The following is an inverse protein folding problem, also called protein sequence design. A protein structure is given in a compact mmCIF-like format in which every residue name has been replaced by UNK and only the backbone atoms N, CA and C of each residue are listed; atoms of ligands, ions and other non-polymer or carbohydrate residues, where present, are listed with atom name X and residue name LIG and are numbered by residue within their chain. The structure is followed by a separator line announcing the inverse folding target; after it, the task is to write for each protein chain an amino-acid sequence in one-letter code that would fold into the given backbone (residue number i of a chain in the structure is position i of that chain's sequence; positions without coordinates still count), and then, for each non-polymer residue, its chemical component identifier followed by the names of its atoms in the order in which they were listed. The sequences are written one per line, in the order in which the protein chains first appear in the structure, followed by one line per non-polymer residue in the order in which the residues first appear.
data_IF_543088746777
#
_entry.id   IF_543088746777
#
_cell.length_a   1.000
_cell.length_b   1.000
_cell.length_c   1.000
_cell.angle_alpha   90.00
_cell.angle_beta   90.00
_cell.angle_gamma   90.00
#
_symmetry.space_group_name_H-M   'P 1'
#
loop_
_entity.id
_entity.type
_entity.pdbx_description
1 polymer ?
#
# COMPACT_ATOMS: atom_id res chain seq x y z
N UNK A 1 4.51 -6.43 -10.95
CA UNK A 1 5.92 -6.42 -10.78
C UNK A 1 6.15 -6.59 -9.43
N UNK A 2 7.43 -7.75 -9.83
CA UNK A 2 7.77 -7.89 -8.36
C UNK A 2 9.24 -7.29 -7.34
N UNK A 3 8.49 -7.12 -6.65
CA UNK A 3 9.69 -6.27 -5.30
C UNK A 3 10.30 -7.08 -4.29
N UNK A 4 11.64 -6.29 -4.53
CA UNK A 4 12.35 -7.24 -3.25
C UNK A 4 12.03 -5.97 -1.79
N UNK A 5 11.56 -6.63 -1.41
CA UNK A 5 11.74 -5.88 -0.11
C UNK A 5 12.51 -5.28 0.70
N UNK A 6 12.60 -3.80 0.85
CA UNK A 6 13.74 -3.67 1.56
C UNK A 6 13.15 -2.96 2.84
N UNK A 7 12.26 -2.81 3.01
CA UNK A 7 11.30 -1.97 4.49
C UNK A 7 9.96 -2.83 4.35
N UNK A 8 9.03 -3.04 5.44
CA UNK A 8 7.76 -2.53 5.57
C UNK A 8 7.37 -2.54 7.24
N UNK A 9 6.63 -1.19 6.86
CA UNK A 9 5.90 -0.41 7.58
C UNK A 9 5.16 -1.40 9.02
N UNK A 10 5.05 -0.99 9.69
CA UNK A 10 3.67 -1.97 10.99
C UNK A 10 2.79 -0.99 11.12
N UNK A 11 1.37 -1.28 10.64
CA UNK A 11 0.30 -0.31 11.34
C UNK A 11 -0.60 -1.18 11.86
N UNK A 12 -1.54 -0.23 12.99
CA UNK A 12 -2.12 -0.72 13.97
C UNK A 12 -3.53 -1.43 13.01
N UNK A 13 -3.02 -1.73 12.02
CA UNK A 13 -4.37 -2.83 10.80
C UNK A 13 -3.74 -3.68 10.92
N UNK A 14 -2.57 -3.38 10.64
CA UNK A 14 -1.92 -5.22 10.79
C UNK A 14 -1.65 -5.74 12.26
N UNK A 15 -2.43 -5.54 13.46
CA UNK A 15 -2.28 -5.67 14.72
C UNK A 15 -4.13 -6.35 14.76
N UNK A 16 -4.79 -5.24 14.13
CA UNK A 16 -6.22 -5.42 14.15
C UNK A 16 -6.41 -7.16 13.20
N UNK A 17 -5.34 -6.87 12.61
CA UNK A 17 -5.72 -8.60 11.75
C UNK A 17 -5.02 -9.66 12.67
N UNK A 18 -4.40 -9.38 13.04
CA UNK A 18 -3.70 -10.37 13.97
C UNK A 18 -4.63 -10.82 15.37
N UNK A 19 -4.88 -10.06 15.70
CA UNK A 19 -6.54 -9.87 16.86
C UNK A 19 -7.51 -10.71 16.64
N UNK A 20 -7.33 -10.88 14.91
CA UNK A 20 -8.82 -10.78 14.61
C UNK A 20 -9.98 -10.15 14.67
N UNK A 21 -10.03 -8.63 14.60
CA UNK A 21 -10.67 -7.68 14.24
C UNK A 21 -10.58 -7.12 12.59
N UNK A 22 -12.03 -6.98 12.22
CA UNK A 22 -11.84 -6.47 10.91
C UNK A 22 -12.20 -7.76 9.60
N UNK A 23 -11.15 -7.26 8.96
CA UNK A 23 -11.29 -8.67 7.71
C UNK A 23 -10.37 -9.81 8.39
N UNK A 24 -11.26 -10.34 7.95
CA UNK A 24 -10.30 -12.11 8.18
C UNK A 24 -9.58 -12.78 6.55
N UNK A 25 -8.70 -12.79 6.36
CA UNK A 25 -8.13 -13.34 5.22
C UNK A 25 -8.21 -14.80 5.36
N UNK A 26 -8.20 -15.42 4.25
CA UNK A 26 -7.99 -17.04 4.01
C UNK A 26 -6.34 -17.33 4.02
N UNK A 27 -6.49 -18.29 4.86
CA UNK A 27 -5.14 -18.83 5.70
C UNK A 27 -4.79 -19.89 4.26
N UNK A 28 -3.22 -20.02 4.16
CA UNK A 28 -2.19 -19.08 4.66
C UNK A 28 -2.20 -17.50 4.07
N UNK A 29 -1.65 -16.08 4.59
CA UNK A 29 -1.76 -14.60 4.57
C UNK A 29 -0.33 -14.29 5.11
N UNK A 30 0.06 -13.60 4.16
CA UNK A 30 1.11 -12.42 4.76
C UNK A 30 0.80 -11.18 4.41
N UNK A 31 0.49 -10.70 5.91
CA UNK A 31 0.29 -9.59 6.09
C UNK A 31 1.46 -8.27 5.51
N UNK A 32 1.22 -6.76 5.91
CA UNK A 32 1.86 -5.79 5.78
C UNK A 32 1.61 -5.22 4.80
N UNK A 33 1.30 -3.75 4.87
CA UNK A 33 1.01 -3.23 3.73
C UNK A 33 1.74 -1.52 3.32
N UNK A 34 2.54 -1.35 4.06
CA UNK A 34 3.39 -0.37 4.10
C UNK A 34 4.94 -0.94 3.76
N UNK A 35 4.72 -0.59 2.34
CA UNK A 35 5.89 -1.26 1.43
C UNK A 35 7.27 -0.64 0.87
N UNK A 36 8.25 -0.82 1.32
CA UNK A 36 9.17 -0.10 0.06
C UNK A 36 10.10 -0.80 -0.07
N UNK A 37 11.08 -0.82 -1.34
CA UNK A 37 11.70 -1.88 -2.36
C UNK A 37 12.52 -1.50 -3.28
N UNK A 38 13.27 -2.30 -3.75
CA UNK A 38 13.32 -2.22 -5.41
C UNK A 38 12.63 -3.48 -6.49
N UNK A 39 12.00 -2.88 -7.31
CA UNK A 39 11.65 -3.74 -8.81
C UNK A 39 12.69 -4.97 -9.08
N UNK A 40 12.39 -6.07 -8.61
CA UNK A 40 13.65 -7.02 -9.10
C UNK A 40 13.93 -6.91 -10.69
N UNK A 41 12.80 -6.87 -11.63
CA UNK A 41 13.37 -7.51 -13.14
C UNK A 41 13.64 -5.81 -13.71
N UNK A 42 13.37 -4.55 -12.81
CA UNK A 42 13.72 -3.42 -13.64
C UNK A 42 14.84 -2.80 -12.87
N UNK A 43 15.71 -2.90 -12.90
CA UNK A 43 17.39 -2.63 -12.17
C UNK A 43 17.18 -0.98 -12.23
N UNK A 44 16.92 -0.34 -11.22
CA UNK A 44 17.17 1.02 -10.66
C UNK A 44 16.19 1.82 -10.30
N UNK A 45 15.15 1.66 -10.43
CA UNK A 45 13.53 1.88 -9.74
C UNK A 45 13.49 2.02 -7.96
N UNK A 46 13.52 2.87 -7.59
CA UNK A 46 13.40 2.59 -5.74
C UNK A 46 12.37 3.24 -5.80
N UNK A 47 11.51 2.05 -5.03
CA UNK A 47 9.78 2.37 -5.32
C UNK A 47 9.32 2.17 -3.78
N UNK A 48 7.90 3.01 -3.92
CA UNK A 48 7.24 3.07 -2.47
C UNK A 48 5.84 2.61 -3.00
N UNK A 49 5.18 1.51 -2.14
CA UNK A 49 3.69 1.43 -2.62
C UNK A 49 2.97 2.69 -1.77
N UNK A 50 2.81 3.26 -2.81
CA UNK A 50 1.44 4.32 -2.66
C UNK A 50 0.38 3.91 -3.07
N UNK A 51 -1.17 3.50 -2.11
CA UNK A 51 -2.12 3.17 -2.82
C UNK A 51 -2.01 1.81 -2.87
N UNK A 52 -2.57 0.78 -1.80
CA UNK A 52 -2.42 -0.94 -1.58
C UNK A 52 -3.78 -1.37 -2.35
N UNK A 53 -4.59 -0.69 -2.70
CA UNK A 53 -5.77 -0.67 -3.35
C UNK A 53 -6.01 -0.87 -4.76
N UNK A 54 -6.66 -2.39 -4.72
CA UNK A 54 -7.48 -2.75 -6.14
C UNK A 54 -8.39 -2.36 -6.39
N UNK A 55 -8.92 -1.67 -7.64
CA UNK A 55 -10.28 -0.89 -7.75
C UNK A 55 -10.81 -1.25 -8.76
N UNK A 56 -11.81 -0.87 -9.16
CA UNK A 56 -12.36 -1.47 -10.58
C UNK A 56 -12.18 0.06 -12.06
N UNK A 57 -12.02 1.08 -11.30
CA UNK A 57 -11.53 2.16 -12.19
C UNK A 57 -12.43 2.52 -13.29
N UNK A 58 -13.64 1.72 -12.88
CA UNK A 58 -14.97 2.56 -13.90
C UNK A 58 -15.97 3.11 -13.09
N UNK A 59 -16.23 3.22 -11.67
CA UNK A 59 -16.94 3.37 -10.57
C UNK A 59 -16.90 4.93 -10.22
N UNK A 60 -17.79 5.96 -10.15
CA UNK A 60 -17.71 7.02 -10.17
C UNK A 60 -16.82 7.68 -8.97
N UNK A 61 -17.01 6.87 -7.89
CA UNK A 61 -15.28 7.80 -7.05
C UNK A 61 -14.06 6.92 -7.76
N UNK A 62 -13.77 5.57 -8.44
CA UNK A 62 -12.62 5.91 -9.25
C UNK A 62 -11.94 7.41 -10.52
N UNK A 63 -13.72 7.49 -10.84
CA UNK A 63 -13.46 8.34 -12.27
C UNK A 63 -13.30 9.79 -11.97
N UNK A 64 -13.19 9.95 -10.17
CA UNK A 64 -13.49 11.33 -9.81
C UNK A 64 -12.34 11.50 -8.97
N UNK A 65 -10.86 10.65 -8.87
CA UNK A 65 -9.55 10.69 -7.91
C UNK A 65 -10.25 10.46 -6.91
N UNK A 66 -10.87 9.37 -6.25
CA UNK A 66 -11.59 8.77 -5.08
C UNK A 66 -11.62 7.29 -5.20
N UNK A 67 -10.37 7.14 -5.74
CA UNK A 67 -10.40 5.05 -5.54
C UNK A 67 -10.17 4.63 -4.21
N UNK A 68 -9.69 5.59 -3.39
CA UNK A 68 -10.15 4.56 -1.73
C UNK A 68 -11.66 4.70 -1.67
N UNK A 69 -12.69 5.31 -2.20
CA UNK A 69 -14.02 5.12 -1.83
C UNK A 69 -14.64 3.74 -3.16
N UNK A 70 -13.57 3.79 -3.80
CA UNK A 70 -14.53 2.36 -5.05
C UNK A 70 -14.97 1.74 -4.07
N UNK A 71 -16.48 1.45 -4.63
CA UNK A 71 -17.85 0.13 -4.26
C UNK A 71 -17.74 -0.76 -4.66
N UNK A 72 -16.27 -0.96 -5.80
CA UNK A 72 -16.24 -2.49 -6.09
C UNK A 72 -14.86 -3.16 -5.76
N UNK A 73 -14.26 -2.48 -4.94
CA UNK A 73 -12.78 -2.65 -4.05
C UNK A 73 -12.49 -4.23 -3.95
N UNK A 74 -11.66 -4.85 -5.58
CA UNK A 74 -11.23 -6.08 -5.46
C UNK A 74 -10.67 -6.33 -4.16
N UNK A 75 -9.65 -5.82 -3.45
CA UNK A 75 -8.28 -6.26 -3.01
C UNK A 75 -7.51 -4.96 -2.07
N UNK A 76 -6.79 -4.90 -0.85
CA UNK A 76 -6.18 -3.97 -0.20
C UNK A 76 -4.47 -5.51 0.15
N UNK A 77 -3.42 -4.73 -0.64
CA UNK A 77 -2.69 -5.66 -0.88
C UNK A 77 -1.95 -5.48 1.34
N UNK A 78 -1.25 -6.96 1.29
CA UNK A 78 -1.20 -7.28 2.83
C UNK A 78 -2.45 -7.16 3.76
N UNK A 79 -3.95 -6.97 3.56
CA UNK A 79 -4.65 -6.62 4.47
C UNK A 79 -6.24 -7.76 3.95
N UNK A 80 -6.25 -7.35 2.04
CA UNK A 80 -7.46 -8.50 1.72
C UNK A 80 -6.77 -8.80 0.82
N UNK A 81 -7.05 -10.15 0.50
CA UNK A 81 -7.19 -10.68 -0.69
C UNK A 81 -5.93 -10.94 -1.74
N UNK A 82 -4.94 -10.18 -1.51
CA UNK A 82 -3.57 -9.99 -1.39
C UNK A 82 -2.25 -10.38 -0.60
N UNK A 83 -1.98 -11.06 -0.71
CA UNK A 83 -0.33 -11.08 0.54
C UNK A 83 0.13 -9.83 -0.04
N UNK A 84 1.38 -9.43 1.64
CA UNK A 84 1.62 -8.45 1.80
C UNK A 84 2.93 -8.60 1.86
N UNK A 85 3.43 -7.40 2.24
CA UNK A 85 5.09 -7.39 2.46
C UNK A 85 5.84 -7.34 3.70
N UNK A 86 5.53 -8.84 4.73
CA UNK A 86 6.51 -9.37 5.42
C UNK A 86 6.81 -10.21 5.25
N UNK A 87 7.17 -10.20 4.09
CA UNK A 87 8.53 -11.19 3.24
C UNK A 87 9.78 -10.36 2.23
N UNK A 88 10.19 -11.17 1.89
CA UNK A 88 11.49 -11.24 1.05
C UNK A 88 10.92 -10.51 -0.53
N UNK A 89 10.20 -11.16 -0.81
CA UNK A 89 9.82 -10.49 -2.12
C UNK A 89 8.24 -9.90 -2.18
N UNK A 90 7.20 -9.16 -2.54
CA UNK A 90 6.07 -9.30 -3.12
C UNK A 90 5.52 -8.44 -4.58
N UNK A 91 4.55 -9.04 -5.12
CA UNK A 91 4.17 -8.71 -6.18
C UNK A 91 3.16 -8.07 -6.06
N UNK A 92 3.51 -6.89 -6.77
CA UNK A 92 2.44 -6.01 -6.81
C UNK A 92 2.30 -5.38 -8.60
N UNK A 93 0.67 -4.50 -8.37
CA UNK A 93 0.52 -4.10 -9.62
C UNK A 93 1.25 -2.55 -9.76
N UNK A 94 1.41 -2.28 -11.38
CA UNK A 94 2.64 -1.29 -11.15
C UNK A 94 2.09 0.20 -11.14
N UNK A 95 0.50 0.14 -11.25
CA UNK A 95 -0.02 1.21 -10.54
C UNK A 95 0.13 1.96 -9.69
N UNK A 96 0.12 1.08 -8.89
CA UNK A 96 0.41 1.34 -6.96
C UNK A 96 1.94 1.11 -6.83
N UNK A 97 2.83 2.04 -7.81
CA UNK A 97 3.95 1.95 -7.33
C UNK A 97 4.80 3.41 -8.18
N UNK A 98 5.17 4.33 -6.93
CA UNK A 98 5.23 5.91 -6.63
C UNK A 98 7.14 5.46 -6.58
N UNK A 99 7.39 6.68 -7.57
CA UNK A 99 9.27 6.68 -7.11
C UNK A 99 9.55 7.42 -6.04
N UNK A 100 10.43 6.83 -5.37
CA UNK A 100 11.10 7.42 -3.93
C UNK A 100 12.23 8.36 -4.36
N UNK A 101 12.13 9.39 -3.89
CA UNK A 101 12.82 10.89 -4.08
C UNK A 101 13.90 10.37 -3.28
N UNK A 102 15.19 10.89 -4.06
CA UNK A 102 16.79 10.43 -3.66
C UNK A 102 16.57 11.29 -2.09
N UNK A 103 17.45 10.71 -1.08
CA UNK A 103 18.10 10.69 0.17
C UNK A 103 16.47 10.70 1.48
N UNK A 104 15.29 9.60 0.23
CA UNK A 104 14.25 9.20 1.71
C UNK A 104 15.34 7.76 2.03
N UNK A 105 14.86 7.68 3.13
CA UNK A 105 15.30 6.31 3.82
C UNK A 105 14.44 4.90 3.11
N UNK A 106 14.28 3.90 3.04
CA UNK A 106 13.30 2.83 3.22
C UNK A 106 12.51 2.84 4.03
N UNK A 107 13.09 2.87 5.54
CA UNK A 107 12.26 3.03 6.72
C UNK A 107 10.99 4.11 6.62
N UNK A 108 11.81 5.35 6.13
CA UNK A 108 10.55 6.56 6.19
C UNK A 108 9.87 6.38 4.96
N UNK A 109 10.18 5.70 3.58
CA UNK A 109 9.36 5.61 2.56
C UNK A 109 8.04 4.35 2.83
N UNK A 110 8.51 3.52 3.68
CA UNK A 110 7.73 2.26 3.88
C UNK A 110 6.28 2.89 5.06
N UNK A 111 6.97 3.80 5.91
CA UNK A 111 5.61 4.52 6.57
C UNK A 111 5.24 5.79 5.91
N UNK A 112 5.22 6.28 5.42
CA UNK A 112 4.99 7.14 4.23
C UNK A 112 3.85 6.83 3.01
N UNK A 113 3.90 5.47 3.00
CA UNK A 113 2.85 4.73 1.98
C UNK A 113 1.62 4.86 2.93
N UNK A 114 1.40 4.46 3.80
CA UNK A 114 0.22 4.78 4.53
C UNK A 114 0.01 5.34 5.94
N UNK A 115 0.70 5.77 6.99
CA UNK A 115 0.12 6.43 7.87
C UNK A 115 0.10 8.14 7.56
N UNK A 116 1.44 8.37 6.64
CA UNK A 116 1.93 9.67 5.88
C UNK A 116 0.77 9.72 5.10
N UNK A 117 0.80 9.19 4.43
CA UNK A 117 -0.46 9.54 3.21
C UNK A 117 -1.44 9.75 3.96
N UNK A 118 -2.22 9.25 4.58
CA UNK A 118 -3.01 9.16 5.86
C UNK A 118 -3.44 10.87 6.49
N UNK A 119 -2.60 10.38 6.65
CA UNK A 119 -2.43 11.82 7.71
C UNK A 119 -1.81 13.01 6.40
N UNK A 120 -1.35 13.52 5.58
CA UNK A 120 -1.17 14.26 4.55
C UNK A 120 -2.38 14.72 3.96
N UNK A 121 -3.44 13.35 3.55
CA UNK A 121 -5.08 13.16 2.94
C UNK A 121 -5.73 14.26 4.16
N UNK A 122 -5.52 13.68 5.04
CA UNK A 122 -6.23 14.95 6.24
C UNK A 122 -6.22 16.19 6.49
N UNK A 123 -4.85 16.51 6.39
CA UNK A 123 -4.40 17.39 6.59
C UNK A 123 -5.37 18.59 5.12
N UNK A 124 -4.93 17.72 3.91
CA UNK A 124 -4.71 18.46 2.65
C UNK A 124 -6.62 18.72 2.52
N UNK A 125 -7.06 17.98 3.15
CA UNK A 125 -8.46 18.12 3.05
C UNK A 125 -9.24 19.29 3.61
N UNK A 126 -8.50 19.45 4.69
CA UNK A 126 -8.71 20.43 5.98
C UNK A 126 -8.37 21.86 5.50
N UNK A 127 -7.49 21.99 4.08
CA UNK A 127 -7.78 23.63 3.97
C UNK A 127 -8.79 23.84 3.22
N UNK A 128 -8.92 25.28 3.77
CA UNK A 128 -10.08 26.09 2.67
C UNK A 128 -9.68 25.97 1.66
N UNK A 129 -11.17 25.98 0.62
CA UNK A 129 -10.64 25.88 -0.89
C UNK A 129 -11.18 27.13 -1.44
#
# INVERSE_FOLDING_TARGET
MLIQVMACGIDGTDLKLLDGFGYVPDLPFIVGHGIAGIVAEVRGHVIALAYNFTTCGECFPCLTVREQLCVNMGSILGVKGKNGGYAEYVVVPERQLVRISPGVTWTNAAICCDAGLTAFHAVDRSHPR
#
